data_IF_425458177914
#
_entry.id   IF_425458177914
#
_cell.length_a   1.000
_cell.length_b   1.000
_cell.length_c   1.000
_cell.angle_alpha   90.00
_cell.angle_beta   90.00
_cell.angle_gamma   90.00
#
_symmetry.space_group_name_H-M   'P 1'
#
loop_
_entity.id
_entity.type
_entity.pdbx_description
1 polymer ?
#
# COMPACT_ATOMS: atom_id res chain seq x y z
N UNK A 1 1.98 -23.70 -3.34
CA UNK A 1 2.14 -23.99 -1.93
C UNK A 1 0.28 -24.24 -1.23
N UNK A 2 -0.25 -24.60 -0.41
CA UNK A 2 -1.18 -24.74 -0.01
C UNK A 2 -1.78 -23.54 1.52
N UNK A 3 -2.06 -22.72 1.46
CA UNK A 3 -1.98 -22.03 2.56
C UNK A 3 -2.81 -22.35 3.69
N UNK A 4 -3.02 -22.89 4.94
CA UNK A 4 -4.27 -22.98 5.70
C UNK A 4 -5.21 -21.63 5.75
N UNK A 5 -6.61 -21.75 5.40
CA UNK A 5 -7.53 -20.19 5.40
C UNK A 5 -7.32 -19.56 6.38
N UNK A 6 -7.12 -19.78 7.57
CA UNK A 6 -6.57 -18.79 8.61
C UNK A 6 -5.65 -17.57 8.38
N UNK A 7 -4.44 -18.90 8.01
CA UNK A 7 -2.97 -17.53 7.23
C UNK A 7 -3.00 -17.05 6.35
N UNK A 8 -4.01 -16.93 5.50
CA UNK A 8 -4.39 -15.85 4.60
C UNK A 8 -4.77 -14.44 5.20
N UNK A 9 -5.18 -14.17 6.39
CA UNK A 9 -5.46 -13.14 7.39
C UNK A 9 -6.20 -12.11 6.34
N UNK A 10 -6.29 -11.03 6.54
CA UNK A 10 -7.05 -10.04 5.61
C UNK A 10 -7.52 -10.53 3.90
N UNK A 11 -6.51 -11.00 3.45
CA UNK A 11 -6.43 -11.15 2.02
C UNK A 11 -7.93 -11.98 1.70
N UNK A 12 -8.11 -12.87 2.50
CA UNK A 12 -9.27 -13.44 2.59
C UNK A 12 -10.14 -12.72 2.06
N UNK A 13 -10.50 -11.40 2.27
CA UNK A 13 -11.29 -10.69 2.06
C UNK A 13 -11.28 -9.76 0.92
N UNK A 14 -10.27 -9.56 0.41
CA UNK A 14 -9.57 -8.94 -0.88
C UNK A 14 -10.10 -10.25 -2.01
N UNK A 15 -10.28 -11.47 -1.89
CA UNK A 15 -9.72 -12.78 -2.63
C UNK A 15 -11.58 -12.95 -3.07
N UNK A 16 -12.61 -12.42 -2.20
CA UNK A 16 -13.99 -12.58 -1.82
C UNK A 16 -14.68 -11.78 -2.95
N UNK A 17 -13.45 -10.42 -3.44
CA UNK A 17 -14.22 -9.22 -3.94
C UNK A 17 -13.93 -9.99 -5.69
N UNK A 18 -15.24 -9.42 -6.58
CA UNK A 18 -15.11 -9.63 -7.98
C UNK A 18 -13.84 -9.00 -8.86
N UNK A 19 -13.23 -9.37 -9.04
CA UNK A 19 -12.02 -9.42 -10.17
C UNK A 19 -11.98 -7.25 -10.54
N UNK A 20 -13.07 -6.96 -10.83
CA UNK A 20 -13.45 -5.83 -11.34
C UNK A 20 -13.68 -4.84 -10.13
N UNK A 21 -13.70 -4.86 -8.99
CA UNK A 21 -13.76 -4.27 -7.59
C UNK A 21 -12.33 -4.28 -7.19
N UNK A 22 -11.75 -5.25 -7.29
CA UNK A 22 -9.96 -5.14 -6.74
C UNK A 22 -9.48 -4.06 -7.98
N UNK A 23 -9.49 -2.90 -8.58
CA UNK A 23 -9.19 -2.42 -9.41
C UNK A 23 -9.87 -1.12 -9.01
N UNK A 24 -8.86 -0.34 -8.22
CA UNK A 24 -9.83 1.25 -7.64
C UNK A 24 -9.00 1.54 -8.51
N UNK A 25 -9.62 3.34 -9.23
CA UNK A 25 -8.79 4.22 -9.92
C UNK A 25 -7.81 5.14 -9.51
N UNK A 26 -8.22 5.03 -8.09
CA UNK A 26 -6.39 5.92 -6.67
C UNK A 26 -5.73 5.18 -7.20
N UNK A 27 -5.35 3.79 -7.43
CA UNK A 27 -4.65 3.17 -7.77
C UNK A 27 -3.79 3.43 -9.06
N UNK A 28 -4.23 3.64 -9.84
CA UNK A 28 -3.70 3.76 -11.38
C UNK A 28 -2.44 4.25 -11.73
N UNK A 29 -2.37 5.71 -11.54
CA UNK A 29 -1.18 5.79 -11.24
C UNK A 29 0.14 5.88 -10.53
N UNK A 30 0.06 5.21 -9.51
CA UNK A 30 0.50 5.04 -8.28
C UNK A 30 1.24 3.11 -8.85
N UNK A 31 0.32 2.54 -9.12
CA UNK A 31 0.85 1.17 -9.51
C UNK A 31 1.76 1.08 -10.84
N UNK A 32 1.64 2.37 -11.73
CA UNK A 32 1.97 2.43 -13.01
C UNK A 32 3.89 2.55 -12.93
N UNK A 33 4.51 1.98 -13.80
CA UNK A 33 6.18 1.64 -13.88
C UNK A 33 7.16 2.39 -13.70
N UNK A 34 6.65 3.72 -13.72
CA UNK A 34 7.35 4.85 -13.04
C UNK A 34 7.38 4.67 -11.65
N UNK A 35 6.77 4.15 -10.98
CA UNK A 35 6.19 4.61 -9.68
C UNK A 35 6.07 3.49 -8.95
N UNK A 36 7.14 2.30 -9.14
CA UNK A 36 6.52 1.25 -8.53
C UNK A 36 7.50 1.21 -7.17
N UNK A 37 8.82 2.42 -6.98
CA UNK A 37 9.66 2.74 -5.65
C UNK A 37 8.71 3.31 -4.54
N UNK A 38 7.94 4.11 -4.86
CA UNK A 38 6.52 4.78 -4.81
C UNK A 38 5.33 3.89 -4.24
N UNK A 39 4.85 3.11 -4.70
CA UNK A 39 4.38 1.82 -4.75
C UNK A 39 4.50 0.81 -3.09
N UNK A 40 6.03 0.60 -3.57
CA UNK A 40 6.75 -0.31 -2.36
C UNK A 40 6.95 0.34 -1.27
N UNK A 41 7.23 1.66 -1.14
CA UNK A 41 7.33 2.65 0.06
C UNK A 41 6.05 2.57 1.34
N UNK A 42 5.32 2.96 0.29
CA UNK A 42 3.68 3.07 0.37
C UNK A 42 3.42 1.33 1.18
N UNK A 43 3.90 1.06 0.78
CA UNK A 43 3.08 -0.77 0.72
C UNK A 43 3.94 -0.98 2.52
N UNK A 44 5.07 -0.73 2.76
CA UNK A 44 5.72 -1.16 3.69
C UNK A 44 5.55 -0.23 4.70
N UNK A 45 5.36 1.35 4.81
CA UNK A 45 4.99 1.95 5.66
C UNK A 45 3.13 1.34 6.02
N UNK A 46 2.77 0.92 5.46
CA UNK A 46 1.42 0.51 5.70
C UNK A 46 1.44 -0.92 6.51
N UNK A 47 2.56 -1.81 5.92
CA UNK A 47 2.73 -3.17 6.95
C UNK A 47 3.52 -2.75 7.90
N UNK A 48 4.13 -1.74 8.45
CA UNK A 48 4.91 -1.76 9.89
C UNK A 48 3.25 -0.32 10.30
N UNK A 49 2.51 -0.61 9.79
CA UNK A 49 1.12 0.49 10.77
C UNK A 49 1.13 1.65 10.86
N UNK A 50 1.80 2.45 10.03
CA UNK A 50 2.59 4.04 9.57
C UNK A 50 3.30 4.18 10.52
N UNK A 51 3.95 3.21 10.83
CA UNK A 51 5.46 3.74 11.65
C UNK A 51 6.53 4.29 10.81
N UNK A 52 6.74 5.13 10.84
CA UNK A 52 7.42 5.91 9.69
C UNK A 52 9.52 5.65 10.31
N UNK A 53 9.62 5.85 11.38
CA UNK A 53 10.64 5.02 12.03
C UNK A 53 11.51 3.83 11.38
N UNK A 54 10.04 2.78 11.67
CA UNK A 54 10.65 1.15 11.47
C UNK A 54 10.18 1.08 10.08
N UNK A 55 9.61 1.35 8.95
CA UNK A 55 9.33 1.57 7.69
C UNK A 55 10.71 2.00 7.49
N UNK A 56 10.73 3.16 7.39
CA UNK A 56 12.41 3.44 6.89
C UNK A 56 13.59 2.96 6.94
N UNK A 57 13.60 2.42 8.27
CA UNK A 57 14.23 1.21 8.89
C UNK A 57 14.39 -0.13 7.67
N UNK A 58 13.22 -0.49 8.05
CA UNK A 58 12.84 -1.73 6.79
C UNK A 58 13.36 -1.44 4.92
N UNK A 59 13.13 -0.40 4.80
CA UNK A 59 14.01 -0.03 3.30
C UNK A 59 14.73 0.52 3.47
N UNK A 60 15.56 0.41 4.51
CA UNK A 60 17.17 0.99 4.32
C UNK A 60 17.39 3.02 4.37
N UNK A 61 16.59 3.68 4.15
CA UNK A 61 16.44 5.25 3.67
C UNK A 61 16.33 6.09 4.97
N UNK A 62 16.75 6.99 4.90
CA UNK A 62 16.49 8.21 5.91
C UNK A 62 15.11 8.15 6.40
N UNK A 63 14.40 8.80 7.53
CA UNK A 63 13.23 9.23 7.64
C UNK A 63 12.53 10.43 6.49
N UNK A 64 13.65 11.41 6.18
CA UNK A 64 13.16 12.72 5.49
C UNK A 64 12.93 12.08 3.79
N UNK A 65 13.50 11.00 3.59
CA UNK A 65 13.47 10.58 2.16
C UNK A 65 12.32 9.41 2.31
N UNK A 66 11.79 9.17 3.78
CA UNK A 66 10.49 8.60 3.38
C UNK A 66 9.39 9.47 3.67
N UNK A 67 9.40 10.22 4.23
CA UNK A 67 8.15 11.25 4.31
C UNK A 67 7.84 12.30 2.70
N UNK A 68 9.39 12.25 2.04
CA UNK A 68 9.21 13.22 0.23
C UNK A 68 8.55 11.75 -0.10
N UNK A 69 8.72 10.89 -0.30
CA UNK A 69 8.37 9.58 -1.29
C UNK A 69 6.55 9.73 -0.92
N UNK A 70 5.94 9.61 0.68
CA UNK A 70 4.65 9.64 0.94
C UNK A 70 4.23 10.45 0.49
N UNK A 71 4.56 11.71 0.64
CA UNK A 71 3.57 12.86 0.17
C UNK A 71 3.89 12.58 -1.53
N UNK A 72 4.65 11.88 -1.85
CA UNK A 72 4.34 12.13 -3.51
C UNK A 72 3.16 10.73 -3.63
N UNK A 73 2.96 10.04 -2.61
CA UNK A 73 1.99 8.98 -2.94
C UNK A 73 0.52 9.86 -2.50
N UNK A 74 0.43 10.87 -1.81
CA UNK A 74 -0.59 11.54 -1.87
C UNK A 74 -1.06 11.94 -2.78
N UNK A 75 0.36 13.20 -3.49
CA UNK A 75 -0.01 13.77 -4.70
C UNK A 75 -0.95 12.84 -5.78
N UNK A 76 -0.02 11.91 -6.27
CA UNK A 76 -0.51 10.76 -7.19
C UNK A 76 -1.75 10.38 -6.71
N UNK A 77 -2.48 10.17 -5.45
CA UNK A 77 -3.41 9.11 -5.48
C UNK A 77 -4.29 9.87 -4.74
N UNK A 78 -4.41 11.10 -4.60
CA UNK A 78 -5.16 12.44 -4.27
C UNK A 78 -5.79 11.80 -2.14
N UNK A 79 -4.73 10.94 -2.01
CA UNK A 79 -5.03 10.07 -0.74
C UNK A 79 -4.55 11.03 0.63
N UNK A 80 -5.28 10.93 1.86
CA UNK A 80 -4.34 11.83 2.79
C UNK A 80 -3.99 10.88 4.18
N UNK A 81 -2.76 10.45 4.12
CA UNK A 81 -1.93 9.08 4.71
C UNK A 81 -2.54 9.49 5.95
N UNK A 82 -2.49 11.09 6.94
CA UNK A 82 -2.83 11.08 8.11
C UNK A 82 -4.36 10.06 8.75
N UNK A 83 -5.59 10.21 7.80
CA UNK A 83 -6.78 9.26 7.81
C UNK A 83 -6.54 8.38 7.40
N UNK A 84 -7.47 7.65 8.30
CA UNK A 84 -7.73 5.85 8.62
C UNK A 84 -8.21 5.23 7.43
N UNK A 85 -9.28 5.79 6.89
CA UNK A 85 -10.02 4.88 5.72
C UNK A 85 -9.15 4.97 4.39
N UNK A 86 -8.17 6.20 4.36
CA UNK A 86 -7.67 6.55 3.07
C UNK A 86 -6.25 5.67 3.01
N UNK A 87 -5.55 4.94 4.46
CA UNK A 87 -4.45 4.30 4.62
C UNK A 87 -5.11 3.24 4.41
N UNK A 88 -6.26 2.65 4.87
CA UNK A 88 -6.66 1.49 4.62
C UNK A 88 -7.35 0.78 3.20
N UNK A 89 -7.76 2.24 2.24
CA UNK A 89 -8.05 2.28 1.06
C UNK A 89 -6.73 1.78 0.15
N UNK A 90 -6.07 2.97 0.66
CA UNK A 90 -4.51 2.56 0.10
C UNK A 90 -3.72 1.00 0.26
N UNK A 91 -3.77 0.55 1.17
CA UNK A 91 -3.42 -0.69 1.80
C UNK A 91 -4.26 -1.71 0.84
N UNK A 92 -4.87 -1.78 0.51
CA UNK A 92 -6.15 -2.59 -0.17
C UNK A 92 -5.85 -2.60 -1.90
N UNK A 93 -5.89 -1.55 -1.98
CA UNK A 93 -4.92 -1.41 -3.60
C UNK A 93 -4.05 -2.17 -4.00
N UNK A 94 -2.65 -1.50 -2.45
CA UNK A 94 -1.32 -2.43 -2.90
C UNK A 94 -1.40 -3.76 -3.07
N UNK A 95 -1.92 -4.11 -2.41
CA UNK A 95 -1.97 -5.75 -1.52
C UNK A 95 -3.29 -6.28 -3.29
N UNK A 96 -4.23 -6.16 -3.70
CA UNK A 96 -4.56 -6.63 -4.64
C UNK A 96 -4.44 -6.41 -6.13
N UNK A 97 -3.20 -5.66 -6.19
CA UNK A 97 -2.14 -5.34 -7.39
C UNK A 97 -1.34 -6.66 -7.38
N UNK A 98 -1.25 -7.35 -6.03
CA UNK A 98 0.14 -8.28 -6.32
C UNK A 98 -1.08 -10.01 -5.89
N UNK A 99 -2.14 -10.32 -6.21
CA UNK A 99 -2.40 -11.07 -6.31
C UNK A 99 -3.04 -11.62 -7.29
#
# INVERSE_FOLDING_TARGET
PVAQWSDVGPYRLLTALPPEAAHDPVGTELLGPAHRELARTAEVFLDCAGQAGRAAAELGIHRQTLYYRLSRVEQLTGLDLDEGEDRLLLHMVLKSSRL
#
